data_IF_528038563835
#
_entry.id   IF_528038563835
#
_cell.length_a   1.000
_cell.length_b   1.000
_cell.length_c   1.000
_cell.angle_alpha   90.00
_cell.angle_beta   90.00
_cell.angle_gamma   90.00
#
_symmetry.space_group_name_H-M   'P 1'
#
loop_
_entity.id
_entity.type
_entity.pdbx_description
1 polymer ?
#
# COMPACT_ATOMS: atom_id res chain seq x y z
N UNK A 1 -65.03 20.70 -10.27
CA UNK A 1 -65.19 19.45 -9.35
C UNK A 1 -63.07 18.83 -10.18
N UNK A 2 -62.59 19.14 -8.82
CA UNK A 2 -61.15 19.11 -8.54
C UNK A 2 -60.86 17.51 -9.12
N UNK A 3 -59.74 17.03 -9.53
CA UNK A 3 -59.09 15.98 -9.88
C UNK A 3 -58.21 15.60 -8.96
N UNK A 4 -58.00 14.66 -7.90
CA UNK A 4 -57.52 14.51 -6.93
C UNK A 4 -56.41 13.24 -7.94
N UNK A 5 -55.63 14.03 -7.80
CA UNK A 5 -54.18 13.35 -8.21
C UNK A 5 -53.90 12.40 -6.88
N UNK A 6 -53.72 11.45 -6.86
CA UNK A 6 -53.24 10.27 -6.04
C UNK A 6 -51.93 9.74 -6.58
N UNK A 7 -50.96 10.18 -6.06
CA UNK A 7 -49.91 9.54 -5.98
C UNK A 7 -49.96 8.32 -5.24
N UNK A 8 -49.36 7.43 -6.31
CA UNK A 8 -49.23 5.77 -6.16
C UNK A 8 -47.67 5.46 -5.72
N UNK A 9 -47.14 5.31 -5.11
CA UNK A 9 -45.70 4.99 -4.75
C UNK A 9 -46.24 3.38 -5.65
N UNK A 10 -45.01 3.40 -6.62
CA UNK A 10 -44.26 2.03 -6.74
C UNK A 10 -44.23 1.52 -5.98
N UNK A 11 -44.37 0.29 -5.72
CA UNK A 11 -43.85 -0.88 -5.47
C UNK A 11 -43.09 -1.54 -6.28
N UNK A 12 -41.45 -1.13 -5.53
CA UNK A 12 -40.56 -1.71 -6.48
C UNK A 12 -40.75 -3.37 -6.19
N UNK A 13 -41.37 -4.02 -7.37
CA UNK A 13 -41.13 -6.03 -6.88
C UNK A 13 -39.55 -6.00 -6.84
N UNK A 14 -39.17 -6.37 -5.80
CA UNK A 14 -37.67 -6.79 -5.78
C UNK A 14 -38.09 -8.22 -6.46
N UNK A 15 -37.78 -8.41 -7.48
CA UNK A 15 -37.50 -9.49 -8.83
C UNK A 15 -36.74 -10.11 -7.69
N UNK A 16 -37.59 -11.42 -7.45
CA UNK A 16 -37.08 -12.78 -6.42
C UNK A 16 -35.68 -13.31 -7.75
N UNK A 17 -34.76 -12.60 -7.47
CA UNK A 17 -33.68 -13.15 -8.15
C UNK A 17 -33.43 -14.81 -7.76
N UNK A 18 -33.29 -15.01 -9.30
CA UNK A 18 -33.47 -16.83 -9.52
C UNK A 18 -31.62 -16.87 -9.24
N UNK A 19 -31.45 -18.05 -8.59
CA UNK A 19 -29.89 -18.17 -8.45
C UNK A 19 -29.08 -18.29 -9.40
N UNK A 20 -28.48 -17.60 -9.58
CA UNK A 20 -27.37 -17.84 -10.99
C UNK A 20 -26.52 -19.23 -10.23
N UNK A 21 -26.46 -19.57 -11.49
CA UNK A 21 -25.82 -21.11 -11.42
C UNK A 21 -24.68 -21.28 -10.50
N UNK A 22 -23.58 -19.80 -10.52
CA UNK A 22 -22.57 -19.44 -10.00
C UNK A 22 -22.05 -19.33 -8.67
N UNK A 23 -23.37 -18.57 -8.45
CA UNK A 23 -23.81 -18.13 -6.42
C UNK A 23 -22.66 -19.16 -5.52
N UNK A 24 -22.54 -20.38 -5.56
CA UNK A 24 -22.18 -20.91 -4.63
C UNK A 24 -20.57 -21.17 -4.41
N UNK A 25 -19.73 -21.01 -6.08
CA UNK A 25 -18.56 -20.70 -6.38
C UNK A 25 -18.14 -19.80 -5.85
N UNK A 26 -16.35 -20.47 -5.01
CA UNK A 26 -15.50 -19.35 -4.24
C UNK A 26 -14.11 -19.46 -5.85
N UNK A 27 -13.58 -18.44 -5.95
CA UNK A 27 -12.52 -18.52 -6.73
C UNK A 27 -11.52 -17.22 -5.32
N UNK A 28 -10.60 -17.99 -5.25
CA UNK A 28 -9.83 -17.82 -4.34
C UNK A 28 -8.30 -17.78 -4.60
N UNK A 29 -7.26 -17.13 -3.95
CA UNK A 29 -5.80 -16.70 -4.24
C UNK A 29 -5.28 -18.49 -3.33
N UNK A 30 -4.52 -18.94 -3.64
CA UNK A 30 -3.68 -19.91 -2.56
C UNK A 30 -3.61 -19.85 -1.54
N UNK A 31 -2.91 -18.60 -1.30
CA UNK A 31 -2.68 -17.79 -0.35
C UNK A 31 -3.37 -17.18 1.17
N UNK A 32 -4.86 -17.29 0.44
CA UNK A 32 -5.74 -17.51 1.54
C UNK A 32 -6.29 -18.48 2.63
N UNK A 33 -5.62 -19.81 2.38
CA UNK A 33 -6.35 -21.13 3.08
C UNK A 33 -4.99 -21.47 3.86
N UNK A 34 -3.49 -20.70 4.00
CA UNK A 34 -2.54 -20.96 4.47
C UNK A 34 -2.28 -22.31 4.63
N UNK A 35 -2.39 -22.56 3.17
CA UNK A 35 -1.90 -23.90 2.93
C UNK A 35 -2.84 -25.16 3.15
N UNK A 36 -3.73 -25.12 3.28
CA UNK A 36 -5.07 -26.10 3.19
C UNK A 36 -5.32 -25.55 1.82
N UNK A 37 -6.10 -27.41 1.32
CA UNK A 37 -6.41 -27.73 0.16
C UNK A 37 -7.73 -27.57 0.33
N UNK A 38 -8.45 -27.00 -1.01
CA UNK A 38 -9.75 -26.29 -1.53
C UNK A 38 -10.97 -27.31 -0.49
N UNK A 39 -11.38 -26.38 0.29
CA UNK A 39 -12.43 -26.95 1.48
C UNK A 39 -13.93 -27.42 0.86
N UNK A 40 -14.51 -27.41 -0.25
CA UNK A 40 -14.86 -27.91 -0.95
C UNK A 40 -14.93 -27.81 -2.52
N UNK A 41 -16.49 -28.74 -3.36
CA UNK A 41 -16.05 -28.65 -4.55
C UNK A 41 -16.23 -27.15 -5.12
N UNK A 42 -16.91 -26.23 -4.46
CA UNK A 42 -17.04 -25.01 -5.11
C UNK A 42 -15.87 -23.83 -4.93
N UNK A 43 -14.80 -24.98 -4.20
CA UNK A 43 -13.63 -23.85 -4.24
C UNK A 43 -12.72 -24.00 -6.03
N UNK A 44 -12.23 -22.88 -6.02
CA UNK A 44 -10.84 -22.74 -7.37
C UNK A 44 -10.09 -22.18 -6.61
N UNK A 45 -9.03 -22.74 -6.60
CA UNK A 45 -7.88 -21.92 -6.01
C UNK A 45 -6.70 -21.61 -7.30
N UNK A 46 -5.94 -20.63 -7.00
CA UNK A 46 -5.15 -19.85 -8.24
C UNK A 46 -3.98 -19.32 -7.27
N UNK A 47 -2.51 -19.75 -8.22
CA UNK A 47 -1.09 -18.84 -7.97
C UNK A 47 -0.95 -17.87 -7.62
N UNK A 48 -2.00 -16.75 -8.40
CA UNK A 48 -1.92 -15.75 -8.43
C UNK A 48 -3.25 -14.77 -8.84
N UNK A 49 -3.29 -13.35 -8.39
CA UNK A 49 -4.54 -12.60 -8.48
C UNK A 49 -4.88 -12.40 -10.11
N UNK A 50 -3.64 -12.63 -11.13
CA UNK A 50 -4.13 -12.45 -12.49
C UNK A 50 -4.98 -13.46 -13.17
N UNK A 51 -4.21 -14.93 -12.59
CA UNK A 51 -5.03 -16.04 -13.31
C UNK A 51 -6.73 -15.98 -12.59
N UNK A 52 -6.81 -15.58 -11.39
CA UNK A 52 -8.16 -15.23 -10.41
C UNK A 52 -8.55 -14.69 -11.53
N UNK A 53 -8.13 -13.17 -11.51
CA UNK A 53 -9.25 -12.05 -11.94
C UNK A 53 -9.15 -12.27 -13.68
N UNK A 54 -8.30 -13.02 -14.25
CA UNK A 54 -8.77 -13.47 -15.49
C UNK A 54 -9.97 -14.58 -15.44
N UNK A 55 -9.94 -15.58 -15.06
CA UNK A 55 -10.75 -16.37 -14.32
C UNK A 55 -12.51 -15.90 -14.04
N UNK A 56 -12.53 -14.83 -13.34
CA UNK A 56 -13.51 -14.07 -12.52
C UNK A 56 -13.78 -13.00 -13.57
N UNK A 57 -13.56 -12.74 -14.42
CA UNK A 57 -14.50 -12.16 -15.60
C UNK A 57 -15.62 -12.68 -16.47
N UNK A 58 -15.59 -13.91 -16.41
CA UNK A 58 -16.62 -14.90 -16.62
C UNK A 58 -17.46 -15.31 -15.97
N UNK A 59 -17.12 -15.18 -14.14
CA UNK A 59 -18.44 -15.29 -13.22
C UNK A 59 -19.32 -14.17 -12.94
N UNK A 60 -20.12 -14.71 -12.83
CA UNK A 60 -21.66 -13.40 -12.66
C UNK A 60 -22.19 -13.37 -11.18
N UNK A 61 -22.32 -14.33 -10.28
CA UNK A 61 -22.72 -14.17 -8.78
C UNK A 61 -21.50 -15.18 -7.82
N UNK A 62 -20.44 -15.43 -8.44
CA UNK A 62 -19.29 -15.75 -7.75
C UNK A 62 -18.51 -15.32 -6.79
N UNK A 63 -18.06 -16.07 -5.51
CA UNK A 63 -17.47 -15.19 -4.49
C UNK A 63 -15.99 -15.06 -5.37
N UNK A 64 -15.18 -13.61 -5.13
CA UNK A 64 -13.66 -13.96 -5.49
C UNK A 64 -12.77 -13.47 -4.09
N UNK A 65 -12.08 -14.09 -3.74
CA UNK A 65 -11.08 -13.36 -2.80
C UNK A 65 -9.62 -13.20 -3.50
N UNK A 66 -9.02 -11.90 -3.20
CA UNK A 66 -7.82 -11.82 -3.86
C UNK A 66 -7.07 -11.82 -2.48
N UNK A 67 -5.85 -11.49 -2.94
CA UNK A 67 -4.77 -11.72 -1.82
C UNK A 67 -4.03 -10.68 -1.63
N UNK A 68 -3.80 -9.78 -0.40
CA UNK A 68 -2.87 -8.58 -0.71
C UNK A 68 -1.66 -8.97 0.34
N UNK A 69 0.15 -8.78 0.40
CA UNK A 69 0.72 -9.53 0.49
C UNK A 69 1.59 -8.29 1.11
N UNK A 70 1.56 -7.56 -0.56
CA UNK A 70 2.36 -5.79 -0.35
C UNK A 70 2.14 -4.69 -0.83
N UNK A 71 2.50 -3.60 -0.59
CA UNK A 71 1.61 -2.28 -0.75
C UNK A 71 1.76 -1.92 -2.62
N UNK A 72 2.41 -2.30 -2.86
CA UNK A 72 2.94 -1.92 -4.63
C UNK A 72 1.54 -2.56 -5.31
N UNK A 73 1.22 -3.83 -4.60
CA UNK A 73 -0.05 -5.03 -5.27
C UNK A 73 -1.18 -3.92 -5.08
N UNK A 74 -1.57 -2.48 -4.59
CA UNK A 74 -2.84 -2.30 -3.83
C UNK A 74 -3.15 -1.39 -5.06
N UNK A 75 -2.68 -0.48 -5.97
CA UNK A 75 -2.56 0.55 -7.23
C UNK A 75 -3.49 -1.00 -8.11
N UNK A 76 -2.35 -1.88 -8.94
CA UNK A 76 -3.27 -3.05 -9.64
C UNK A 76 -4.54 -4.08 -9.24
N UNK A 77 -4.75 -3.86 -8.02
CA UNK A 77 -5.61 -4.79 -7.36
C UNK A 77 -6.82 -3.86 -7.36
N UNK A 78 -6.75 -2.70 -6.99
CA UNK A 78 -7.48 -1.66 -7.08
C UNK A 78 -8.26 -1.63 -8.65
N UNK A 79 -7.26 -1.71 -10.23
CA UNK A 79 -7.96 -1.61 -11.39
C UNK A 79 -8.59 -2.67 -11.58
N UNK A 80 -8.60 -4.13 -10.73
CA UNK A 80 -9.24 -5.66 -11.29
C UNK A 80 -10.45 -5.32 -10.52
N UNK A 81 -10.44 -4.97 -9.17
CA UNK A 81 -11.88 -4.78 -8.59
C UNK A 81 -12.78 -4.00 -9.15
N UNK A 82 -12.28 -2.84 -9.92
CA UNK A 82 -12.87 -1.85 -10.28
C UNK A 82 -13.53 -2.46 -11.35
N UNK A 83 -12.75 -3.03 -12.57
CA UNK A 83 -13.20 -3.50 -13.74
C UNK A 83 -13.81 -4.54 -13.54
N UNK A 84 -13.81 -5.69 -12.20
CA UNK A 84 -14.36 -6.60 -12.44
C UNK A 84 -16.08 -6.10 -12.27
N UNK A 85 -16.25 -5.21 -10.69
CA UNK A 85 -17.41 -4.33 -10.62
C UNK A 85 -18.08 -3.61 -11.57
N UNK A 86 -17.51 -3.12 -12.69
CA UNK A 86 -17.67 -2.47 -13.90
C UNK A 86 -18.68 -3.47 -14.60
N UNK A 87 -17.88 -4.26 -15.27
CA UNK A 87 -17.93 -5.58 -16.29
C UNK A 87 -19.01 -6.28 -15.79
N UNK A 88 -19.39 -6.96 -13.69
CA UNK A 88 -19.76 -8.22 -14.06
C UNK A 88 -21.50 -7.59 -13.46
N UNK A 89 -21.39 -6.35 -12.84
CA UNK A 89 -22.68 -5.54 -12.37
C UNK A 89 -22.14 -6.12 -10.30
N UNK A 90 -23.31 -5.84 -9.66
CA UNK A 90 -23.86 -5.86 -8.51
C UNK A 90 -23.69 -7.32 -7.38
N UNK A 91 -23.92 -8.27 -8.24
CA UNK A 91 -23.95 -9.85 -7.61
C UNK A 91 -22.61 -10.47 -7.09
N UNK A 92 -21.51 -9.81 -8.31
CA UNK A 92 -20.38 -10.73 -7.48
C UNK A 92 -20.00 -10.00 -5.91
N UNK A 93 -19.35 -11.47 -5.38
CA UNK A 93 -18.77 -10.65 -3.85
C UNK A 93 -17.24 -10.73 -3.76
N UNK A 94 -17.15 -9.82 -3.74
CA UNK A 94 -14.99 -9.33 -4.36
C UNK A 94 -14.81 -9.10 -2.77
N UNK A 95 -13.90 -9.73 -2.42
CA UNK A 95 -13.07 -9.78 -1.02
C UNK A 95 -12.08 -9.75 -0.95
N UNK A 96 -10.98 -8.73 -0.45
CA UNK A 96 -9.17 -8.61 -0.34
C UNK A 96 -8.83 -9.40 1.01
N UNK A 97 -8.33 -10.02 1.00
CA UNK A 97 -7.57 -10.73 2.48
C UNK A 97 -6.21 -10.15 2.20
N UNK A 98 -5.91 -9.38 3.47
CA UNK A 98 -4.45 -9.31 3.89
C UNK A 98 -4.00 -10.17 4.66
N UNK A 99 -2.93 -10.62 4.20
CA UNK A 99 -1.90 -11.59 4.50
C UNK A 99 -0.35 -10.79 5.62
N UNK A 100 -0.45 -9.27 5.07
CA UNK A 100 0.61 -9.06 6.01
C UNK A 100 -0.15 -7.46 6.35
N UNK A 101 0.36 -7.34 7.61
CA UNK A 101 -0.12 -5.81 8.21
C UNK A 101 0.49 -4.45 7.07
N UNK A 102 -0.13 -4.33 6.37
CA UNK A 102 0.56 -3.45 4.89
C UNK A 102 -0.65 -2.38 5.00
N UNK A 103 -1.53 -2.81 4.58
CA UNK A 103 -3.36 -2.15 4.12
C UNK A 103 -3.50 -0.69 5.39
N UNK A 104 -3.45 0.45 4.51
CA UNK A 104 -3.54 1.69 5.34
C UNK A 104 -4.93 2.11 4.95
N UNK A 105 -5.48 3.05 6.38
CA UNK A 105 -6.73 3.06 5.72
C UNK A 105 -7.14 3.94 4.75
N UNK A 106 -6.61 4.37 4.07
CA UNK A 106 -6.94 5.21 2.61
C UNK A 106 -6.65 4.08 1.37
N UNK A 107 -6.06 2.97 1.78
CA UNK A 107 -5.67 2.04 0.69
C UNK A 107 -6.90 1.04 0.59
N UNK A 108 -7.51 1.16 1.96
CA UNK A 108 -8.78 0.31 2.25
C UNK A 108 -9.67 0.70 1.82
N UNK A 109 -9.96 2.20 2.16
CA UNK A 109 -11.14 3.18 1.45
C UNK A 109 -11.20 3.44 0.06
N UNK A 110 -9.58 3.38 -0.55
CA UNK A 110 -10.03 2.77 -2.30
C UNK A 110 -10.76 1.67 -2.49
N UNK A 111 -10.04 0.55 -2.01
CA UNK A 111 -10.51 -0.84 -2.47
C UNK A 111 -11.58 -0.67 -2.12
N UNK A 112 -12.91 -0.51 -1.45
CA UNK A 112 -13.89 -0.80 -1.09
C UNK A 112 -14.60 0.47 -1.77
N UNK A 113 -14.37 1.57 -2.62
CA UNK A 113 -14.84 2.59 -3.43
C UNK A 113 -14.55 1.80 -4.94
N UNK A 114 -13.65 1.34 -4.81
CA UNK A 114 -13.47 0.81 -6.45
C UNK A 114 -14.73 -0.31 -6.32
N UNK A 115 -15.54 -1.32 -5.37
CA UNK A 115 -15.96 -2.07 -5.27
C UNK A 115 -15.63 -3.90 -4.84
N UNK A 116 -14.91 -3.30 -3.96
CA UNK A 116 -14.42 -4.85 -2.97
C UNK A 116 -15.94 -4.44 -2.15
N UNK A 117 -16.10 -5.88 -1.41
CA UNK A 117 -17.68 -5.85 -0.66
C UNK A 117 -17.09 -5.80 0.57
N UNK A 118 -15.89 -6.40 1.08
CA UNK A 118 -14.63 -6.37 2.53
C UNK A 118 -13.74 -7.00 2.43
N UNK A 119 -12.90 -6.06 3.34
CA UNK A 119 -11.68 -6.84 3.67
C UNK A 119 -11.65 -7.24 4.40
N UNK A 120 -10.81 -8.36 4.53
CA UNK A 120 -10.15 -9.49 5.71
C UNK A 120 -8.97 -8.87 6.56
N UNK A 121 -8.94 -7.85 7.27
CA UNK A 121 -7.59 -7.42 7.80
C UNK A 121 -6.45 -8.85 8.49
N UNK A 122 -5.60 -8.75 8.35
CA UNK A 122 -4.31 -9.33 7.98
C UNK A 122 -4.54 -10.21 9.94
N UNK A 123 -5.02 -9.10 10.85
CA UNK A 123 -5.02 -10.24 12.26
C UNK A 123 -6.24 -11.00 12.64
N UNK A 124 -6.91 -11.04 11.82
CA UNK A 124 -8.14 -11.97 11.58
C UNK A 124 -7.81 -13.51 11.17
N UNK A 125 -7.40 -14.12 12.22
CA UNK A 125 -6.72 -15.78 11.63
C UNK A 125 -8.44 -16.47 10.74
N UNK A 126 -7.85 -17.55 9.98
CA UNK A 126 -8.08 -18.52 9.05
C UNK A 126 -9.56 -18.76 9.21
N UNK A 127 -9.81 -19.31 10.49
CA UNK A 127 -10.89 -19.40 11.09
C UNK A 127 -12.32 -18.15 10.93
N UNK A 128 -11.49 -17.15 11.52
CA UNK A 128 -12.60 -15.97 11.35
C UNK A 128 -12.47 -15.03 9.78
N UNK A 129 -11.42 -15.70 8.60
CA UNK A 129 -11.52 -15.27 7.71
C UNK A 129 -12.61 -16.54 6.49
N UNK A 130 -12.80 -17.64 6.96
CA UNK A 130 -14.08 -18.31 6.49
C UNK A 130 -15.60 -17.68 6.89
N UNK A 131 -15.66 -17.52 8.49
CA UNK A 131 -16.89 -16.71 8.81
C UNK A 131 -17.09 -15.69 8.12
N UNK A 132 -16.43 -14.63 7.55
CA UNK A 132 -16.47 -13.55 6.73
C UNK A 132 -16.67 -13.72 5.35
N UNK A 133 -16.29 -14.98 5.41
CA UNK A 133 -16.15 -15.56 3.52
C UNK A 133 -18.00 -15.57 3.28
N UNK A 134 -18.45 -16.42 3.97
CA UNK A 134 -19.91 -16.75 4.43
C UNK A 134 -20.80 -15.68 4.75
N UNK A 135 -20.42 -14.75 5.45
CA UNK A 135 -20.92 -13.79 5.74
C UNK A 135 -21.49 -12.89 4.41
N UNK A 136 -20.90 -13.09 3.70
CA UNK A 136 -21.03 -11.94 2.68
C UNK A 136 -21.67 -12.54 1.40
N UNK A 137 -22.03 -14.15 1.47
CA UNK A 137 -23.31 -14.64 1.01
C UNK A 137 -24.45 -14.34 0.46
N UNK A 138 -24.95 -13.91 -0.64
CA UNK A 138 -25.97 -13.53 -0.92
C UNK A 138 -26.77 -11.35 -0.99
N UNK A 139 -25.28 -10.97 -0.30
CA UNK A 139 -25.27 -9.37 -0.39
C UNK A 139 -25.12 -9.12 -1.88
N UNK A 140 -25.92 -7.94 -2.34
CA UNK A 140 -25.56 -7.44 -3.58
C UNK A 140 -24.77 -6.26 -3.01
N UNK A 141 -24.05 -5.89 -4.25
CA UNK A 141 -23.49 -4.47 -4.41
C UNK A 141 -24.25 -3.03 -4.53
N UNK A 142 -24.80 -2.44 -3.52
CA UNK A 142 -25.78 -1.30 -3.72
C UNK A 142 -24.76 0.07 -3.86
N UNK A 143 -23.52 0.39 -3.97
CA UNK A 143 -22.37 1.41 -3.93
C UNK A 143 -22.22 1.89 -5.28
N UNK A 144 -22.42 3.56 -5.76
CA UNK A 144 -21.34 3.45 -6.72
C UNK A 144 -20.67 3.07 -7.01
N UNK A 145 -20.03 3.23 -7.46
CA UNK A 145 -18.35 3.53 -8.04
C UNK A 145 -18.43 4.03 -9.75
N UNK A 146 -17.85 5.05 -9.64
CA UNK A 146 -17.75 5.93 -10.20
C UNK A 146 -16.59 5.18 -11.92
N UNK A 147 -17.27 5.89 -13.25
CA UNK A 147 -16.83 5.28 -14.34
C UNK A 147 -15.43 5.10 -14.23
N UNK A 148 -14.52 6.45 -14.25
CA UNK A 148 -13.20 6.23 -14.44
C UNK A 148 -12.31 6.30 -12.81
N UNK A 149 -11.25 5.23 -12.77
CA UNK A 149 -10.50 5.26 -11.71
C UNK A 149 -10.20 5.62 -11.66
N UNK A 150 -9.49 6.78 -12.19
CA UNK A 150 -8.78 8.00 -11.43
C UNK A 150 -9.35 8.85 -10.85
N UNK A 151 -10.24 9.15 -11.34
CA UNK A 151 -11.15 9.66 -9.88
C UNK A 151 -11.14 9.25 -8.24
N UNK A 152 -10.65 7.52 -8.11
CA UNK A 152 -10.63 7.29 -6.87
C UNK A 152 -9.57 7.45 -6.70
N UNK A 153 -8.23 7.16 -7.53
CA UNK A 153 -6.59 7.19 -6.98
C UNK A 153 -6.58 8.35 -6.94
N UNK A 154 -6.92 9.35 -7.22
CA UNK A 154 -6.86 11.20 -6.94
C UNK A 154 -6.91 11.22 -5.44
N UNK A 155 -8.05 10.62 -5.22
CA UNK A 155 -8.53 10.80 -3.77
C UNK A 155 -7.70 9.97 -2.22
N UNK A 156 -6.99 9.09 -3.66
CA UNK A 156 -6.12 8.53 -2.39
C UNK A 156 -4.47 8.73 -1.80
N UNK A 157 -4.43 10.08 -3.05
CA UNK A 157 -2.77 10.78 -3.10
C UNK A 157 -2.84 11.83 -3.24
N UNK A 158 -2.91 12.25 -1.60
CA UNK A 158 -2.89 13.99 -1.50
C UNK A 158 -1.47 14.44 -1.73
N UNK A 159 -0.65 14.08 -1.15
CA UNK A 159 0.67 13.95 -1.36
C UNK A 159 1.31 13.00 -2.18
N UNK A 160 1.70 13.94 -3.17
CA UNK A 160 2.52 13.40 -4.58
C UNK A 160 4.30 12.90 -4.30
N UNK A 161 4.78 13.08 -3.31
CA UNK A 161 5.87 13.27 -2.70
C UNK A 161 6.42 12.00 -2.47
N UNK A 162 7.73 11.64 -2.10
CA UNK A 162 8.53 10.50 -2.16
C UNK A 162 9.95 10.52 -1.33
N UNK A 163 10.52 9.85 -0.18
CA UNK A 163 11.95 9.58 0.56
C UNK A 163 12.36 11.32 0.80
N UNK A 164 13.34 11.61 0.60
CA UNK A 164 14.31 12.24 1.37
C UNK A 164 13.65 13.95 0.65
N UNK A 165 13.13 14.90 1.24
CA UNK A 165 12.91 15.89 0.99
C UNK A 165 13.33 17.37 1.52
N UNK A 166 13.89 18.22 0.95
CA UNK A 166 14.59 19.03 1.49
C UNK A 166 13.76 20.03 2.99
N UNK A 167 13.94 20.49 4.32
CA UNK A 167 13.79 20.66 5.19
C UNK A 167 12.02 22.17 4.79
N UNK A 168 12.29 22.63 4.17
CA UNK A 168 11.49 23.48 3.47
C UNK A 168 10.48 22.42 3.07
N UNK A 169 10.45 21.91 1.90
CA UNK A 169 9.96 21.38 1.21
C UNK A 169 8.79 20.13 2.14
N UNK A 170 9.21 19.85 3.29
CA UNK A 170 8.95 18.92 4.08
C UNK A 170 7.59 19.88 4.67
N UNK A 171 7.95 20.90 5.51
CA UNK A 171 6.99 21.52 6.50
C UNK A 171 6.09 21.51 5.31
N UNK A 172 6.00 22.37 4.54
CA UNK A 172 5.16 22.99 3.36
C UNK A 172 4.27 22.17 2.76
N UNK A 173 5.08 20.51 2.58
CA UNK A 173 4.23 19.34 2.21
C UNK A 173 3.19 18.93 3.36
N UNK A 174 3.66 19.26 4.47
CA UNK A 174 2.48 18.57 5.55
C UNK A 174 1.53 19.37 5.58
N UNK A 175 2.47 20.99 5.72
CA UNK A 175 1.07 21.77 5.51
C UNK A 175 0.14 22.29 4.86
N UNK A 176 0.48 21.83 4.06
CA UNK A 176 -0.40 21.75 2.58
C UNK A 176 -2.05 20.87 2.85
N UNK A 177 -0.73 19.44 3.46
CA UNK A 177 -1.61 18.34 3.73
C UNK A 177 -2.63 18.59 4.52
N UNK A 178 -2.01 19.31 6.05
CA UNK A 178 -3.01 19.70 7.20
C UNK A 178 -4.34 20.83 6.75
N UNK A 179 -3.77 21.30 5.72
CA UNK A 179 -4.79 22.64 5.20
C UNK A 179 -5.86 22.10 4.44
N UNK A 180 -5.72 20.77 3.63
CA UNK A 180 -6.65 20.45 2.93
C UNK A 180 -7.98 20.20 3.76
N UNK A 181 -9.04 20.63 3.41
CA UNK A 181 -10.34 20.74 3.78
C UNK A 181 -11.15 19.31 3.22
N UNK A 182 -10.41 18.90 1.91
CA UNK A 182 -11.03 18.16 1.46
C UNK A 182 -10.58 16.49 1.82
N UNK A 183 -9.45 16.79 2.82
CA UNK A 183 -9.17 15.87 3.25
C UNK A 183 -10.10 15.37 4.77
N UNK A 184 -10.79 13.78 5.15
CA UNK A 184 -10.73 13.58 6.55
C UNK A 184 -9.68 14.80 7.33
N UNK A 185 -11.13 14.91 8.48
CA UNK A 185 -10.39 16.27 9.74
C UNK A 185 -9.33 15.48 10.67
N UNK A 186 -9.62 13.66 10.28
CA UNK A 186 -8.67 13.37 11.08
C UNK A 186 -7.56 11.43 10.69
N UNK A 187 -6.51 11.51 10.63
CA UNK A 187 -6.17 10.39 10.26
C UNK A 187 -5.37 10.83 9.24
N UNK A 188 -4.72 12.21 8.64
CA UNK A 188 -3.85 12.11 7.95
C UNK A 188 -2.22 11.81 7.86
N UNK A 189 -1.82 11.78 9.45
CA UNK A 189 -0.70 10.84 9.01
C UNK A 189 -0.48 10.79 10.52
N UNK A 190 1.11 10.44 10.49
CA UNK A 190 2.11 10.26 11.78
C UNK A 190 2.93 10.88 11.49
N UNK A 191 3.51 11.87 12.34
CA UNK A 191 4.81 12.19 11.99
C UNK A 191 6.08 12.52 13.24
N UNK A 192 7.02 11.41 13.28
CA UNK A 192 7.86 10.84 13.57
C UNK A 192 9.32 11.51 13.18
N UNK A 193 10.01 11.95 15.10
CA UNK A 193 11.24 12.70 15.36
C UNK A 193 12.13 11.41 15.29
N UNK A 194 13.00 10.82 14.67
CA UNK A 194 13.90 10.03 15.54
C UNK A 194 15.18 10.42 15.50
N UNK A 195 15.88 10.12 16.82
CA UNK A 195 17.45 9.81 17.35
C UNK A 195 18.01 9.38 17.11
N UNK A 196 19.21 9.43 16.34
CA UNK A 196 19.84 7.64 15.93
C UNK A 196 20.74 7.55 17.10
N UNK A 197 21.18 6.58 17.56
CA UNK A 197 22.47 6.13 18.67
C UNK A 197 23.19 7.12 18.40
N UNK A 198 23.98 7.25 19.83
CA UNK A 198 25.95 7.52 20.06
C UNK A 198 26.59 6.65 18.96
N UNK A 199 26.82 7.21 17.49
CA UNK A 199 27.59 5.66 16.87
C UNK A 199 27.27 5.99 14.88
N UNK A 200 25.94 6.67 15.14
CA UNK A 200 25.38 6.63 13.90
C UNK A 200 24.77 7.69 13.38
N UNK A 201 25.37 8.53 12.42
CA UNK A 201 25.04 9.83 12.21
C UNK A 201 23.75 9.92 11.64
N UNK A 202 23.03 10.94 11.13
CA UNK A 202 21.84 11.46 10.65
C UNK A 202 21.74 11.05 9.35
N UNK A 203 22.75 11.93 8.84
CA UNK A 203 22.65 11.44 7.24
C UNK A 203 23.30 9.97 6.84
N UNK A 204 23.92 8.74 7.45
CA UNK A 204 23.65 7.50 7.96
C UNK A 204 22.64 6.74 7.89
N UNK A 205 21.71 7.29 8.93
CA UNK A 205 20.19 7.16 9.03
C UNK A 205 19.32 6.81 8.19
N UNK A 206 19.48 7.84 7.52
CA UNK A 206 18.56 8.54 6.06
C UNK A 206 18.79 7.56 4.83
N UNK A 207 20.18 6.94 5.07
CA UNK A 207 20.39 6.33 3.60
C UNK A 207 19.85 4.99 3.65
N UNK A 208 19.83 4.04 5.19
CA UNK A 208 18.68 3.19 5.32
C UNK A 208 17.55 3.55 5.09
N UNK A 209 16.74 4.73 5.41
CA UNK A 209 15.18 4.89 5.50
C UNK A 209 14.78 5.15 3.91
N UNK A 210 13.55 3.83 3.62
CA UNK A 210 13.41 3.76 2.28
C UNK A 210 11.96 3.39 2.03
N UNK A 211 11.05 4.52 1.90
CA UNK A 211 9.75 4.15 1.75
C UNK A 211 9.53 3.84 0.67
N UNK A 212 8.73 2.86 0.50
CA UNK A 212 7.95 2.28 -0.90
C UNK A 212 7.17 3.20 -1.02
N UNK A 213 6.24 3.83 -0.57
CA UNK A 213 5.34 4.45 -0.97
C UNK A 213 5.18 6.00 -1.25
N UNK A 214 4.49 6.14 -1.83
CA UNK A 214 4.19 7.21 -1.87
C UNK A 214 3.26 8.30 -1.10
N UNK A 215 3.78 9.56 -0.88
CA UNK A 215 3.10 10.22 0.57
C UNK A 215 3.78 9.96 2.13
N UNK A 216 4.55 9.02 2.16
CA UNK A 216 5.91 8.37 3.06
C UNK A 216 7.03 9.70 2.65
N UNK A 217 6.96 10.84 3.66
CA UNK A 217 8.74 11.70 2.96
C UNK A 217 9.61 11.38 4.40
N UNK A 218 10.51 12.19 4.36
CA UNK A 218 11.32 12.54 5.43
C UNK A 218 12.79 13.47 5.18
N UNK A 219 12.72 14.12 5.92
CA UNK A 219 13.73 15.12 5.67
C UNK A 219 14.86 14.54 7.25
N UNK A 220 15.93 15.46 6.79
CA UNK A 220 17.06 15.77 8.34
C UNK A 220 17.41 17.26 8.77
N UNK A 221 17.72 17.29 10.25
CA UNK A 221 17.78 18.23 10.51
C UNK A 221 18.08 18.33 12.31
N UNK A 222 19.00 19.10 12.51
CA UNK A 222 18.76 19.18 14.04
C UNK A 222 19.29 18.26 14.96
N UNK A 223 19.92 17.16 14.08
CA UNK A 223 21.00 15.90 14.67
C UNK A 223 19.46 14.76 14.68
N UNK A 224 18.28 14.43 13.82
CA UNK A 224 17.45 13.98 14.39
C UNK A 224 16.66 14.03 12.65
N UNK A 225 16.46 12.59 12.30
CA UNK A 225 15.46 12.10 11.08
C UNK A 225 13.94 12.34 11.32
N UNK A 226 13.49 13.34 10.83
CA UNK A 226 11.92 13.34 10.50
C UNK A 226 11.31 12.46 9.42
N UNK A 227 10.13 11.30 9.99
CA UNK A 227 9.43 11.28 8.88
C UNK A 227 8.25 11.69 9.08
N UNK A 228 7.47 12.04 7.96
CA UNK A 228 5.73 12.00 7.95
C UNK A 228 5.42 10.83 7.14
N UNK A 229 4.58 9.96 7.77
CA UNK A 229 3.78 8.99 7.00
C UNK A 229 2.66 8.61 6.80
N UNK A 230 1.97 9.36 5.19
CA UNK A 230 0.40 9.63 5.23
C UNK A 230 -0.27 8.71 5.75
N UNK A 231 -1.78 8.67 6.56
CA UNK A 231 -2.62 7.80 6.53
C UNK A 231 -2.18 6.31 7.24
N UNK A 232 -1.39 6.75 8.41
CA UNK A 232 -0.83 5.84 8.81
C UNK A 232 -1.38 6.06 10.56
N UNK A 233 -1.65 4.58 10.59
CA UNK A 233 -2.52 4.76 12.02
C UNK A 233 -1.41 4.97 13.28
N UNK A 234 -0.98 5.49 14.33
CA UNK A 234 -0.34 5.17 15.62
C UNK A 234 0.27 4.08 15.92
N UNK A 235 -1.07 2.96 15.89
CA UNK A 235 -0.59 1.80 16.15
C UNK A 235 0.02 0.81 15.24
N UNK A 236 0.31 1.13 14.23
CA UNK A 236 0.81 0.31 12.95
C UNK A 236 2.53 0.86 12.46
N UNK A 237 2.67 2.02 13.81
CA UNK A 237 3.87 2.77 12.95
C UNK A 237 4.69 1.58 13.05
N UNK A 238 5.30 0.84 14.43
CA UNK A 238 6.31 0.27 14.38
C UNK A 238 5.98 -0.85 12.95
N UNK A 239 5.02 -1.17 12.64
CA UNK A 239 4.93 -1.84 11.53
C UNK A 239 5.43 -0.95 10.20
N UNK A 240 4.91 0.24 9.90
CA UNK A 240 5.41 0.53 8.67
C UNK A 240 6.78 1.30 9.07
N UNK A 241 7.62 1.68 10.21
CA UNK A 241 8.93 1.46 10.27
C UNK A 241 9.95 0.44 10.16
N UNK A 242 9.30 -1.03 10.32
CA UNK A 242 10.02 -2.35 9.88
C UNK A 242 9.72 -2.53 8.78
N UNK A 243 9.16 -2.01 7.56
CA UNK A 243 9.45 -2.01 6.38
C UNK A 243 9.95 -0.88 5.74
N UNK A 244 10.36 0.24 6.54
CA UNK A 244 10.93 1.37 5.97
C UNK A 244 12.36 1.09 6.14
N UNK A 245 12.77 0.71 7.26
CA UNK A 245 14.31 0.20 7.69
C UNK A 245 14.33 -1.31 7.39
N UNK A 246 15.81 -1.63 6.82
CA UNK A 246 16.44 -2.57 6.90
C UNK A 246 16.65 -3.58 8.22
N UNK A 247 16.92 -2.79 9.02
CA UNK A 247 17.36 -3.20 10.25
C UNK A 247 16.70 -3.09 11.30
N UNK A 248 16.35 -3.76 12.33
CA UNK A 248 15.44 -3.00 13.86
C UNK A 248 15.38 -1.42 13.90
N UNK A 249 14.75 -0.77 13.97
CA UNK A 249 14.37 0.83 14.40
C UNK A 249 15.44 0.87 16.05
N UNK A 250 15.18 0.34 17.06
CA UNK A 250 15.49 -0.08 18.26
C UNK A 250 17.35 0.11 18.14
N UNK A 251 17.92 -0.55 17.28
CA UNK A 251 19.63 -0.22 16.84
C UNK A 251 20.09 0.99 16.40
N UNK A 252 18.99 0.96 15.59
CA UNK A 252 19.43 2.16 14.24
C UNK A 252 19.22 3.69 15.49
N UNK A 253 18.13 3.56 16.42
CA UNK A 253 17.29 5.02 16.86
C UNK A 253 17.21 4.67 18.62
N UNK A 254 18.11 5.69 19.62
CA UNK A 254 18.00 5.98 20.94
C UNK A 254 16.92 6.42 21.51
N UNK A 255 16.17 7.17 20.41
CA UNK A 255 14.87 8.05 21.33
C UNK A 255 14.01 8.56 19.86
N UNK A 256 12.71 8.50 19.80
CA UNK A 256 11.63 8.80 19.14
C UNK A 256 10.54 9.81 20.00
N UNK A 257 10.05 10.66 19.11
CA UNK A 257 9.10 11.54 19.12
C UNK A 257 8.17 11.40 18.27
N UNK A 258 6.70 11.31 18.64
CA UNK A 258 5.68 11.29 17.77
C UNK A 258 4.06 11.76 18.02
N UNK A 259 3.68 12.47 17.05
CA UNK A 259 3.15 13.45 16.67
C UNK A 259 1.68 12.79 15.48
N UNK A 260 0.60 12.37 15.81
CA UNK A 260 -0.47 11.93 15.32
C UNK A 260 -1.73 12.42 14.81
N UNK A 261 -1.84 13.74 15.90
CA UNK A 261 -3.11 14.85 15.97
C UNK A 261 -2.63 15.73 14.94
N UNK A 262 -3.75 15.91 13.87
CA UNK A 262 -3.71 17.05 13.11
C UNK A 262 -3.22 18.64 13.99
N UNK A 263 -3.57 18.76 14.56
CA UNK A 263 -3.29 20.27 15.75
C UNK A 263 -2.19 19.73 16.67
N UNK A 264 -1.45 18.58 16.72
CA UNK A 264 0.00 18.44 17.41
C UNK A 264 0.92 18.18 16.07
N UNK A 265 0.82 17.89 15.01
CA UNK A 265 1.73 17.95 13.66
C UNK A 265 1.49 19.35 13.20
N UNK A 266 0.62 20.09 13.44
CA UNK A 266 0.42 21.41 12.82
C UNK A 266 1.29 22.31 14.26
N UNK A 267 0.96 22.53 15.35
CA UNK A 267 1.88 23.17 16.12
C UNK A 267 3.55 22.54 16.24
N UNK A 268 3.70 20.93 15.86
CA UNK A 268 5.54 20.79 15.55
C UNK A 268 5.82 21.49 14.86
N UNK A 269 5.36 21.74 13.51
CA UNK A 269 5.79 22.29 12.04
C UNK A 269 6.10 23.40 12.16
N UNK A 270 5.14 24.12 13.07
CA UNK A 270 5.76 25.52 13.55
C UNK A 270 6.86 26.17 14.20
N UNK A 271 7.45 24.90 15.11
CA UNK A 271 8.71 24.60 16.04
C UNK A 271 9.75 23.77 14.99
N UNK A 272 9.46 23.47 13.96
CA UNK A 272 10.38 22.80 13.65
C UNK A 272 11.12 24.37 11.94
N UNK A 273 9.84 25.09 12.04
CA UNK A 273 10.25 26.08 11.13
C UNK A 273 11.52 27.25 12.05
N UNK A 274 11.34 27.12 12.83
CA UNK A 274 12.11 28.32 13.81
C UNK A 274 13.76 27.46 13.51
N UNK A 275 13.70 26.04 13.07
CA UNK A 275 14.97 25.79 13.00
C UNK A 275 16.11 26.73 11.96
N UNK A 276 17.30 27.07 13.06
CA UNK A 276 18.26 27.68 11.58
C UNK A 276 18.86 26.64 10.58
N UNK A 277 18.49 27.91 9.42
CA UNK A 277 19.13 26.96 7.59
C UNK A 277 20.44 25.87 8.17
N UNK A 278 21.28 26.67 9.22
CA UNK A 278 22.68 25.65 9.13
C UNK A 278 22.03 24.48 9.66
N UNK A 279 21.84 24.19 10.21
CA UNK A 279 21.14 22.89 10.87
C UNK A 279 20.79 21.69 10.12
N UNK A 280 20.19 22.27 8.76
CA UNK A 280 19.50 21.00 7.84
C UNK A 280 20.24 20.57 7.43
N UNK A 281 20.06 19.03 7.45
CA UNK A 281 21.05 18.47 6.84
C UNK A 281 20.60 18.07 5.11
N UNK A 282 21.88 17.77 5.01
CA UNK A 282 22.05 16.94 3.24
C UNK A 282 22.12 15.69 3.35
N UNK A 283 21.57 14.90 2.82
CA UNK A 283 22.17 13.92 2.35
C UNK A 283 23.52 13.93 1.25
N UNK A 284 23.80 12.59 2.19
CA UNK A 284 25.17 12.36 1.90
C UNK A 284 25.08 11.97 0.35
N UNK A 285 25.64 12.23 -0.29
CA UNK A 285 26.31 12.25 -1.71
C UNK A 285 26.49 10.79 -1.89
N UNK A 286 25.19 10.60 -3.00
CA UNK A 286 25.18 8.86 -3.26
C UNK A 286 26.39 8.54 -4.11
N UNK A 287 27.28 8.25 -3.59
CA UNK A 287 28.36 7.44 -5.06
C UNK A 287 27.96 7.41 -5.79
N UNK A 288 27.46 7.47 -7.23
CA UNK A 288 27.09 6.96 -8.29
C UNK A 288 27.67 5.39 -7.86
N UNK A 289 26.61 4.06 -8.23
CA UNK A 289 27.93 2.96 -7.91
C UNK A 289 29.10 2.83 -8.27
N UNK A 290 29.86 3.14 -8.00
CA UNK A 290 31.38 2.74 -8.29
C UNK A 290 30.93 1.33 -9.12
N UNK A 291 31.64 0.76 -10.22
CA UNK A 291 31.59 -0.40 -10.92
C UNK A 291 31.65 -1.47 -9.51
N UNK A 292 30.96 -2.65 -10.14
CA UNK A 292 30.93 -3.10 -8.66
C UNK A 292 32.00 -3.82 -8.16
N UNK A 293 32.19 -3.36 -6.91
CA UNK A 293 34.24 -3.68 -6.26
C UNK A 293 34.04 -5.09 -6.09
N UNK A 294 32.84 -6.15 -6.50
CA UNK A 294 32.99 -7.50 -6.41
C UNK A 294 32.27 -8.24 -8.08
N UNK A 295 33.32 -8.76 -8.61
CA UNK A 295 32.60 -9.51 -9.67
C UNK A 295 31.81 -10.61 -9.21
N UNK A 296 30.97 -10.50 -8.56
CA UNK A 296 30.12 -11.10 -8.45
C UNK A 296 28.36 -11.25 -9.15
N UNK A 297 27.75 -12.18 -9.13
CA UNK A 297 26.17 -11.90 -9.75
C UNK A 297 25.25 -12.30 -8.79
N UNK A 298 24.63 -12.20 -8.25
CA UNK A 298 23.40 -13.13 -7.25
C UNK A 298 22.25 -13.65 -8.27
N UNK A 299 22.30 -14.81 -8.81
CA UNK A 299 21.72 -15.50 -9.54
C UNK A 299 20.03 -16.51 -9.16
N UNK A 300 19.68 -15.58 -8.07
CA UNK A 300 18.37 -15.77 -7.65
C UNK A 300 18.27 -16.73 -6.47
N UNK A 301 19.52 -17.51 -6.28
CA UNK A 301 19.32 -18.56 -5.58
C UNK A 301 21.47 -18.92 -4.43
N UNK A 302 22.42 -18.05 -5.03
CA UNK A 302 23.45 -18.04 -4.87
C UNK A 302 23.97 -17.15 -5.38
N UNK A 303 25.43 -16.44 -4.84
CA UNK A 303 26.40 -15.60 -5.02
C UNK A 303 27.52 -16.40 -6.10
N UNK A 304 27.59 -16.15 -7.43
CA UNK A 304 28.70 -16.41 -8.32
C UNK A 304 29.55 -15.60 -8.59
N UNK A 305 30.86 -15.74 -8.59
CA UNK A 305 31.95 -14.67 -9.24
C UNK A 305 31.70 -15.13 -10.68
N UNK A 306 31.86 -14.27 -11.12
CA UNK A 306 32.13 -14.16 -12.93
C UNK A 306 33.97 -14.16 -13.09
N UNK A 307 34.72 -14.54 -13.24
CA UNK A 307 35.96 -14.69 -13.66
C UNK A 307 36.20 -14.08 -14.64
N UNK A 308 37.09 -13.34 -14.78
CA UNK A 308 37.59 -12.61 -15.34
C UNK A 308 38.64 -13.38 -16.46
N UNK A 309 38.71 -13.23 -17.77
CA UNK A 309 39.73 -14.24 -18.57
C UNK A 309 41.24 -13.25 -18.58
N UNK A 310 41.92 -13.55 -17.72
CA UNK A 310 43.17 -13.03 -17.50
C UNK A 310 43.64 -13.17 -18.98
N UNK A 311 44.31 -13.08 -20.05
CA UNK A 311 45.06 -12.92 -20.85
C UNK A 311 46.56 -12.01 -20.54
N UNK A 312 47.32 -13.07 -21.02
CA UNK A 312 48.86 -13.32 -21.19
C UNK A 312 49.23 -12.13 -21.63
N UNK A 313 49.23 -11.60 -22.49
CA UNK A 313 49.41 -10.88 -23.81
C UNK A 313 48.65 -10.02 -24.22
N UNK A 314 49.25 -8.42 -24.19
CA UNK A 314 48.78 -7.64 -24.81
C UNK A 314 48.62 -7.50 -26.35
N UNK A 315 47.11 -6.86 -26.83
CA UNK A 315 47.55 -7.38 -28.62
C UNK A 315 48.28 -6.13 -29.10
N UNK A 316 49.06 -5.44 -28.30
CA UNK A 316 49.86 -4.53 -28.48
C UNK A 316 51.28 -4.95 -28.69
N UNK A 317 51.81 -6.01 -28.56
CA UNK A 317 52.81 -6.55 -29.24
C UNK A 317 52.86 -7.47 -30.44
N UNK A 318 51.71 -7.88 -31.02
CA UNK A 318 51.69 -8.45 -32.12
C UNK A 318 51.97 -7.60 -33.17
N UNK A 319 51.62 -6.38 -34.10
CA UNK A 319 51.90 -5.60 -34.86
C UNK A 319 53.11 -5.47 -34.85
N UNK A 320 54.26 -5.78 -34.80
CA UNK A 320 55.90 -5.34 -35.18
C UNK A 320 56.45 -6.84 -35.28
N UNK A 321 56.42 -7.22 -36.40
CA UNK A 321 56.85 -8.47 -37.22
C UNK A 321 56.58 -8.36 -38.59
#
# INVERSE_FOLDING_TARGET
CQQDERWTLSHQEETAIQPRSDEKRILSHVAVLEGAPPLSEHWTLFDNNEALFNDARTAQAATIIFSLTQNNQIEPLARRIHTLRRQRGSALKIVVRENIASLRATDERLLLGCGANMIIPWNAPLSRCLTLIESVQGQQFSRYVPEDITTLLSMTQPLKLRGFQPWDTFCDAIHTMMSNTLLPADGKGVLVALRPVPGIRVEQALTLCRPSRTGDIMTIGGNRLVLFLSFCRVNDLDTALNHIFPLPTGDIFSNRMVWFEDKQISAELVQMRLLSPELWGTPLPLAKRADPVINAEHDGRIWRRIPEPLRLLDDTAERAS
#
